data_IF_880210814443
#
_entry.id   IF_880210814443
#
_cell.length_a   1.000
_cell.length_b   1.000
_cell.length_c   1.000
_cell.angle_alpha   90.00
_cell.angle_beta   90.00
_cell.angle_gamma   90.00
#
_symmetry.space_group_name_H-M   'P 1'
#
loop_
_entity.id
_entity.type
_entity.pdbx_description
1 polymer ?
#
# COMPACT_ATOMS: atom_id res chain seq x y z
N UNK A 1 6.75 50.15 -35.05
CA UNK A 1 7.43 48.69 -35.07
C UNK A 1 6.97 47.82 -34.17
N UNK A 2 6.15 47.71 -32.89
CA UNK A 2 5.45 46.97 -32.50
C UNK A 2 4.67 45.81 -32.38
N UNK A 3 3.31 46.46 -33.94
CA UNK A 3 2.68 45.26 -33.75
C UNK A 3 2.87 44.08 -34.94
N UNK A 4 3.97 44.42 -35.63
CA UNK A 4 4.57 42.91 -36.43
C UNK A 4 4.91 41.42 -35.52
N UNK A 5 5.96 41.77 -34.48
CA UNK A 5 5.95 40.99 -33.88
C UNK A 5 4.93 39.98 -32.39
N UNK A 6 4.08 40.75 -32.32
CA UNK A 6 2.75 40.15 -31.35
C UNK A 6 2.38 38.99 -32.68
N UNK A 7 1.77 39.57 -33.95
CA UNK A 7 1.06 38.81 -34.72
C UNK A 7 1.84 37.42 -35.20
N UNK A 8 3.08 37.44 -35.76
CA UNK A 8 4.07 36.55 -35.86
C UNK A 8 4.26 35.45 -34.69
N UNK A 9 4.28 36.15 -33.03
CA UNK A 9 4.02 34.99 -32.33
C UNK A 9 2.61 34.37 -32.00
N UNK A 10 1.80 34.78 -31.99
CA UNK A 10 0.54 34.53 -32.49
C UNK A 10 0.04 33.69 -33.53
N UNK A 11 0.63 33.74 -34.44
CA UNK A 11 0.61 32.86 -35.85
C UNK A 11 1.62 31.59 -35.58
N UNK A 12 2.76 31.47 -35.00
CA UNK A 12 3.49 30.75 -34.91
C UNK A 12 2.87 29.52 -33.64
N UNK A 13 2.00 30.58 -32.75
CA UNK A 13 1.89 29.70 -31.46
C UNK A 13 0.46 29.34 -32.31
N UNK A 14 -0.40 29.32 -33.09
CA UNK A 14 -1.55 29.02 -33.43
C UNK A 14 -1.23 27.71 -34.48
N UNK A 15 -0.40 27.73 -35.67
CA UNK A 15 0.56 26.51 -36.38
C UNK A 15 0.82 25.63 -35.77
N UNK A 16 1.68 26.17 -34.42
CA UNK A 16 2.07 24.61 -33.40
C UNK A 16 0.63 23.88 -32.94
N UNK A 17 -0.31 24.85 -32.14
CA UNK A 17 -1.74 23.88 -31.54
C UNK A 17 -2.14 23.69 -32.96
N UNK A 18 -2.57 23.45 -33.79
CA UNK A 18 -2.98 23.00 -35.04
C UNK A 18 -2.43 21.82 -35.34
N UNK A 19 -0.95 21.46 -35.34
CA UNK A 19 -0.02 20.92 -35.74
C UNK A 19 -0.34 19.80 -34.48
N UNK A 20 -0.45 20.28 -33.49
CA UNK A 20 -0.46 18.86 -31.77
C UNK A 20 -1.55 18.21 -32.33
N UNK A 21 -2.82 19.39 -32.32
CA UNK A 21 -4.05 18.72 -32.27
C UNK A 21 -4.36 17.52 -33.60
N UNK A 22 -3.68 18.22 -35.00
CA UNK A 22 -3.40 17.00 -35.73
C UNK A 22 -2.89 15.60 -35.43
N UNK A 23 -1.91 15.76 -34.65
CA UNK A 23 -0.92 14.72 -34.28
C UNK A 23 -2.03 14.06 -33.22
N UNK A 24 -2.55 14.41 -32.11
CA UNK A 24 -3.55 13.60 -31.09
C UNK A 24 -4.47 13.02 -32.15
N UNK A 25 -5.17 13.68 -32.73
CA UNK A 25 -6.30 13.26 -34.04
C UNK A 25 -5.91 11.76 -34.52
N UNK A 26 -4.58 11.81 -35.04
CA UNK A 26 -4.05 10.57 -35.78
C UNK A 26 -3.62 9.91 -35.12
N UNK A 27 -3.31 9.80 -33.36
CA UNK A 27 -2.79 8.89 -32.37
C UNK A 27 -4.33 7.93 -32.19
N UNK A 28 -5.33 8.71 -31.83
CA UNK A 28 -6.74 8.16 -31.15
C UNK A 28 -7.29 7.46 -32.33
N UNK A 29 -7.28 8.04 -34.50
CA UNK A 29 -7.42 7.04 -35.07
C UNK A 29 -6.22 5.65 -35.29
N UNK A 30 -5.21 5.67 -35.11
CA UNK A 30 -4.04 4.37 -34.83
C UNK A 30 -4.91 3.38 -33.61
N UNK A 31 -5.42 4.00 -32.60
CA UNK A 31 -5.44 3.59 -31.26
C UNK A 31 -6.93 2.64 -31.61
N UNK A 32 -7.65 3.22 -32.55
CA UNK A 32 -9.05 2.66 -32.79
C UNK A 32 -8.84 1.06 -33.73
N UNK A 33 -7.53 2.01 -35.08
CA UNK A 33 -7.02 0.72 -35.72
C UNK A 33 -6.68 -0.33 -35.25
N UNK A 34 -5.55 -0.03 -34.36
CA UNK A 34 -4.66 -0.95 -33.73
C UNK A 34 -5.98 -2.01 -32.53
N UNK A 35 -7.38 -1.84 -32.05
CA UNK A 35 -7.67 -2.00 -31.18
C UNK A 35 -8.79 -3.00 -32.14
N UNK A 36 -9.43 -2.87 -33.25
CA UNK A 36 -10.01 -3.17 -34.30
C UNK A 36 -9.59 -4.50 -34.88
N UNK A 37 -8.37 -4.29 -35.25
CA UNK A 37 -7.55 -5.84 -34.62
C UNK A 37 -6.80 -6.65 -33.96
N UNK A 38 -7.47 -6.41 -33.08
CA UNK A 38 -7.70 -6.97 -31.83
C UNK A 38 -9.07 -7.43 -31.50
N UNK A 39 -10.11 -7.47 -32.45
CA UNK A 39 -11.09 -7.73 -31.92
C UNK A 39 -12.06 -6.77 -31.52
N UNK A 40 -11.74 -5.76 -30.98
CA UNK A 40 -12.39 -4.56 -30.67
C UNK A 40 -13.13 -3.49 -31.38
N UNK A 41 -14.09 -3.68 -31.58
CA UNK A 41 -14.80 -2.38 -32.37
C UNK A 41 -15.34 -0.98 -31.74
N UNK A 42 -14.63 -0.11 -31.69
CA UNK A 42 -14.72 1.38 -31.43
C UNK A 42 -15.09 2.56 -32.01
N UNK A 43 -16.49 2.92 -31.66
CA UNK A 43 -16.85 4.16 -32.91
C UNK A 43 -16.26 5.58 -31.98
N UNK A 44 -15.55 6.02 -32.84
CA UNK A 44 -15.54 8.16 -32.17
C UNK A 44 -16.29 8.29 -32.55
N UNK A 45 -16.65 9.65 -32.32
CA UNK A 45 -17.62 10.59 -32.08
C UNK A 45 -16.32 11.15 -33.57
N UNK A 46 -17.61 11.70 -34.88
CA UNK A 46 -17.49 12.10 -35.87
C UNK A 46 -15.93 13.58 -35.49
N UNK A 47 -15.03 13.68 -36.48
CA UNK A 47 -13.90 14.41 -36.88
C UNK A 47 -13.91 15.84 -35.90
N UNK A 48 -15.34 16.72 -36.88
CA UNK A 48 -15.73 17.84 -36.12
C UNK A 48 -16.64 18.14 -35.02
N UNK A 49 -17.12 16.87 -34.16
CA UNK A 49 -17.63 16.94 -33.18
C UNK A 49 -17.24 17.24 -32.18
N UNK A 50 -17.56 18.27 -31.30
CA UNK A 50 -16.87 18.82 -29.86
C UNK A 50 -16.18 17.61 -29.11
N UNK A 51 -16.95 16.55 -28.95
CA UNK A 51 -16.60 15.58 -27.75
C UNK A 51 -15.14 15.07 -28.93
N UNK A 52 -14.91 14.77 -29.92
CA UNK A 52 -13.92 14.25 -30.65
C UNK A 52 -12.88 15.33 -30.35
N UNK A 53 -12.91 16.58 -30.66
CA UNK A 53 -12.28 17.65 -29.93
C UNK A 53 -11.66 17.93 -28.64
N UNK A 54 -12.41 17.28 -27.55
CA UNK A 54 -12.14 17.44 -26.04
C UNK A 54 -11.76 15.72 -25.63
N UNK A 55 -11.75 14.62 -26.46
CA UNK A 55 -10.98 14.02 -25.93
C UNK A 55 -9.29 14.10 -26.94
N UNK A 56 -8.97 14.79 -28.16
CA UNK A 56 -7.95 14.81 -28.78
C UNK A 56 -7.16 15.62 -27.80
N UNK A 57 -7.57 17.05 -27.21
CA UNK A 57 -7.11 17.92 -25.97
C UNK A 57 -6.35 16.87 -24.91
N UNK A 58 -7.30 15.81 -24.68
CA UNK A 58 -6.38 14.87 -23.12
C UNK A 58 -4.98 14.46 -23.86
N UNK A 59 -5.13 13.80 -24.86
CA UNK A 59 -3.95 13.18 -25.60
C UNK A 59 -2.82 14.12 -26.15
N UNK A 60 -3.37 15.33 -26.25
CA UNK A 60 -2.11 16.36 -26.62
C UNK A 60 -1.71 17.17 -25.39
N UNK A 61 -2.36 17.10 -24.09
CA UNK A 61 -1.82 17.45 -23.28
C UNK A 61 -1.26 16.73 -22.34
N UNK A 62 -1.37 15.27 -22.35
CA UNK A 62 -0.33 14.15 -22.17
C UNK A 62 0.87 14.56 -22.55
N UNK A 63 0.53 14.50 -24.04
CA UNK A 63 2.11 14.49 -24.89
C UNK A 63 2.59 15.83 -24.66
N UNK A 64 2.33 17.26 -24.30
CA UNK A 64 2.60 18.29 -23.32
C UNK A 64 3.36 17.92 -22.79
N UNK A 65 2.94 16.92 -21.24
CA UNK A 65 3.57 16.80 -20.03
C UNK A 65 4.74 16.05 -20.27
N UNK A 66 4.76 15.37 -21.22
CA UNK A 66 6.28 14.57 -22.06
C UNK A 66 5.82 12.78 -21.36
N UNK A 67 4.45 13.15 -22.13
CA UNK A 67 4.30 11.14 -21.87
C UNK A 67 4.41 10.81 -23.11
N UNK A 68 5.22 9.57 -24.23
CA UNK A 68 5.24 9.42 -24.91
C UNK A 68 4.29 9.05 -25.90
N UNK A 69 4.08 8.92 -27.25
CA UNK A 69 3.36 8.57 -28.16
C UNK A 69 2.77 7.16 -28.33
N UNK A 70 4.06 6.40 -27.80
CA UNK A 70 4.10 5.13 -28.10
C UNK A 70 3.46 4.39 -26.76
N UNK A 71 4.16 5.11 -25.94
CA UNK A 71 3.48 4.55 -24.37
C UNK A 71 1.84 4.70 -24.25
N UNK A 72 1.49 5.84 -25.14
CA UNK A 72 -0.28 5.91 -25.02
C UNK A 72 -1.05 5.11 -25.85
N UNK A 73 -0.40 5.09 -27.24
CA UNK A 73 -0.12 3.91 -27.89
C UNK A 73 -0.97 2.49 -27.34
N UNK A 74 0.59 2.47 -26.90
CA UNK A 74 0.20 1.22 -26.23
C UNK A 74 -0.43 1.04 -25.12
N UNK A 75 -1.08 1.43 -24.04
CA UNK A 75 -1.43 1.83 -22.94
C UNK A 75 -3.13 1.33 -23.26
N UNK A 76 -3.73 2.34 -23.64
CA UNK A 76 -4.78 2.24 -24.70
C UNK A 76 -5.27 1.17 -25.35
N UNK A 77 -4.52 0.21 -26.59
CA UNK A 77 -4.64 -0.51 -27.11
C UNK A 77 -4.19 -2.09 -26.25
N UNK A 78 -3.45 -1.90 -25.32
CA UNK A 78 -3.53 -2.98 -24.33
C UNK A 78 -4.94 -2.83 -23.31
N UNK A 79 -5.62 -1.87 -23.13
CA UNK A 79 -6.85 -1.44 -22.21
C UNK A 79 -7.65 -0.76 -22.90
N UNK A 80 -8.73 -1.63 -23.75
CA UNK A 80 -9.78 -1.00 -24.51
C UNK A 80 -10.41 -0.25 -23.38
N UNK A 81 -10.77 -0.75 -22.10
CA UNK A 81 -11.72 0.18 -21.04
C UNK A 81 -11.11 1.31 -20.64
N UNK A 82 -9.52 1.75 -20.93
CA UNK A 82 -9.25 3.03 -20.83
C UNK A 82 -9.35 4.01 -21.75
N UNK A 83 -9.37 3.61 -23.21
CA UNK A 83 -9.64 4.67 -24.11
C UNK A 83 -10.95 5.04 -24.14
N UNK A 84 -11.67 3.86 -24.00
CA UNK A 84 -13.34 3.79 -24.02
C UNK A 84 -13.61 5.26 -22.22
N UNK A 85 -12.65 5.24 -21.38
CA UNK A 85 -13.01 5.80 -20.12
C UNK A 85 -12.39 7.01 -20.87
N UNK A 86 -11.54 7.60 -21.18
CA UNK A 86 -10.67 8.94 -21.72
C UNK A 86 -11.57 9.67 -22.92
N UNK A 87 -12.35 9.07 -23.77
CA UNK A 87 -12.84 9.30 -24.83
C UNK A 87 -14.74 9.23 -24.39
N UNK A 88 -14.78 8.64 -23.06
CA UNK A 88 -16.67 8.85 -22.85
C UNK A 88 -16.60 10.12 -21.87
N UNK A 89 -15.73 10.42 -21.19
CA UNK A 89 -15.24 11.47 -19.88
C UNK A 89 -13.91 12.08 -20.08
N UNK A 90 -13.73 13.03 -20.83
CA UNK A 90 -12.13 13.19 -21.25
C UNK A 90 -12.14 14.49 -20.42
N UNK A 91 -12.50 15.10 -19.78
CA UNK A 91 -12.31 16.52 -18.52
C UNK A 91 -11.99 15.87 -17.09
N UNK A 92 -13.21 15.04 -16.80
CA UNK A 92 -12.93 14.12 -15.75
C UNK A 92 -11.47 13.32 -15.41
N UNK A 93 -11.32 12.52 -16.70
CA UNK A 93 -10.31 11.37 -16.85
C UNK A 93 -8.78 12.20 -16.69
N UNK A 94 -8.95 13.40 -17.37
CA UNK A 94 -7.69 14.03 -17.39
C UNK A 94 -7.56 15.03 -15.54
N UNK A 95 -8.42 15.30 -15.32
CA UNK A 95 -8.64 16.02 -13.90
C UNK A 95 -7.98 15.30 -13.07
N UNK A 96 -8.29 13.41 -13.26
CA UNK A 96 -7.49 12.58 -11.81
C UNK A 96 -6.52 12.31 -12.07
N UNK A 97 -6.43 11.86 -13.47
CA UNK A 97 -4.73 12.00 -13.78
C UNK A 97 -3.96 13.22 -13.21
N UNK A 98 -4.29 14.51 -13.57
CA UNK A 98 -3.34 15.54 -13.09
C UNK A 98 -3.61 15.58 -11.44
N UNK A 99 -4.56 15.50 -11.02
CA UNK A 99 -4.48 15.03 -9.22
C UNK A 99 -3.89 13.91 -8.93
N UNK A 100 -3.81 12.81 -9.62
CA UNK A 100 -2.68 11.74 -8.66
C UNK A 100 -1.27 12.40 -9.66
N UNK A 101 -1.30 13.11 -10.28
CA UNK A 101 0.42 13.81 -10.24
C UNK A 101 0.66 14.50 -9.30
N UNK A 102 -0.14 15.82 -9.25
CA UNK A 102 0.22 17.10 -8.46
C UNK A 102 -0.04 16.82 -7.07
N UNK A 103 -0.97 16.10 -6.48
CA UNK A 103 -0.86 16.03 -4.97
C UNK A 103 -0.37 14.42 -4.72
N UNK A 104 -0.67 13.32 -5.82
CA UNK A 104 -0.07 12.52 -5.49
C UNK A 104 1.12 12.30 -5.62
N UNK A 105 1.90 13.02 -6.13
CA UNK A 105 3.45 12.38 -6.69
C UNK A 105 4.01 11.63 -7.92
N UNK A 106 2.72 10.80 -8.37
CA UNK A 106 2.91 9.51 -9.21
C UNK A 106 3.61 10.36 -10.75
N UNK A 107 4.12 9.05 -11.58
CA UNK A 107 4.09 10.10 -13.04
C UNK A 107 2.90 10.05 -13.63
N UNK A 108 2.72 10.88 -14.85
CA UNK A 108 1.71 10.78 -15.22
C UNK A 108 1.64 9.18 -16.26
N UNK A 109 2.49 8.75 -16.71
CA UNK A 109 2.35 7.08 -17.11
C UNK A 109 1.79 6.15 -15.48
N UNK A 110 2.30 6.51 -14.55
CA UNK A 110 1.80 6.10 -13.07
C UNK A 110 0.24 5.97 -13.64
N UNK A 111 -0.01 7.49 -13.65
CA UNK A 111 -1.55 7.70 -13.57
C UNK A 111 -2.64 6.91 -14.19
N UNK A 112 -1.76 7.21 -15.23
CA UNK A 112 -2.50 6.78 -16.88
C UNK A 112 -2.97 5.19 -16.35
N UNK A 113 -1.85 4.27 -15.66
CA UNK A 113 -1.81 2.65 -15.36
C UNK A 113 -3.11 2.84 -14.34
N UNK A 114 -2.72 3.61 -13.41
CA UNK A 114 -3.97 3.74 -12.46
C UNK A 114 -5.34 3.31 -12.86
N UNK A 115 -5.57 4.66 -13.75
CA UNK A 115 -6.99 4.96 -14.21
C UNK A 115 -7.25 3.45 -15.04
N UNK A 116 -6.13 2.97 -15.89
CA UNK A 116 -6.74 1.33 -16.79
C UNK A 116 -7.18 0.44 -15.90
N UNK A 117 -6.53 0.50 -14.62
CA UNK A 117 -6.80 -0.76 -13.79
C UNK A 117 -8.13 -0.73 -12.68
N UNK A 118 -8.25 0.90 -11.85
CA UNK A 118 -9.43 1.02 -11.49
C UNK A 118 -10.07 2.57 -12.59
N UNK A 119 -10.77 2.30 -13.06
CA UNK A 119 -11.48 3.51 -14.19
C UNK A 119 -12.49 3.83 -13.26
N UNK A 120 -13.22 2.48 -12.71
CA UNK A 120 -14.74 2.83 -12.23
C UNK A 120 -14.69 3.63 -10.67
N UNK A 121 -14.07 3.16 -9.96
CA UNK A 121 -13.73 3.67 -8.64
C UNK A 121 -13.32 5.16 -8.84
N UNK A 122 -11.92 5.25 -9.50
CA UNK A 122 -11.33 6.99 -9.60
C UNK A 122 -12.60 7.53 -9.90
N UNK A 123 -12.91 7.17 -11.39
CA UNK A 123 -14.35 8.32 -11.72
C UNK A 123 -15.47 8.59 -10.70
N UNK A 124 -15.48 7.58 -10.25
CA UNK A 124 -17.00 7.85 -9.02
C UNK A 124 -16.46 8.84 -7.70
N UNK A 125 -15.39 8.47 -7.10
CA UNK A 125 -14.79 9.17 -5.87
C UNK A 125 -14.29 10.94 -6.55
N UNK A 126 -13.78 10.85 -7.81
CA UNK A 126 -13.43 12.08 -8.83
C UNK A 126 -12.25 12.77 -7.68
N UNK A 127 -11.45 14.10 -8.30
CA UNK A 127 -10.31 14.44 -7.97
C UNK A 127 -10.63 15.09 -6.48
N UNK A 128 -11.68 15.41 -6.14
CA UNK A 128 -11.97 16.06 -4.65
C UNK A 128 -11.80 15.35 -2.97
N UNK A 129 -12.05 13.90 -3.91
CA UNK A 129 -12.09 12.94 -2.66
C UNK A 129 -10.95 12.28 -2.63
N UNK A 130 -10.26 12.00 -4.10
CA UNK A 130 -8.77 11.76 -3.94
C UNK A 130 -7.72 12.28 -3.45
N UNK A 131 -8.17 13.70 -3.69
CA UNK A 131 -6.96 14.70 -2.81
C UNK A 131 -7.36 14.69 -1.51
N UNK A 132 -8.34 14.40 -1.04
CA UNK A 132 -8.61 14.10 0.14
C UNK A 132 -7.99 13.18 1.11
N UNK A 133 -8.45 11.95 0.47
CA UNK A 133 -7.82 10.64 1.01
C UNK A 133 -6.36 10.73 0.84
N UNK A 134 -5.61 11.27 -0.02
CA UNK A 134 -4.06 11.72 -0.39
C UNK A 134 -3.48 12.45 0.86
N UNK A 135 -4.05 13.21 1.49
CA UNK A 135 -4.05 14.79 2.44
C UNK A 135 -3.95 13.79 4.06
N UNK A 136 -5.38 12.63 3.88
CA UNK A 136 -5.04 11.91 5.01
C UNK A 136 -3.82 11.01 5.15
N UNK A 137 -3.63 10.90 3.62
CA UNK A 137 -2.43 9.20 3.85
C UNK A 137 -1.28 10.56 4.44
N UNK A 138 -1.06 12.04 4.39
CA UNK A 138 0.18 12.37 4.90
C UNK A 138 -0.28 13.21 6.23
N UNK A 139 -1.39 13.12 6.79
CA UNK A 139 -1.53 13.26 8.06
C UNK A 139 -1.68 11.93 9.20
N UNK A 140 -1.44 10.28 8.00
CA UNK A 140 -1.35 9.45 8.76
C UNK A 140 -0.09 8.96 9.00
N UNK A 141 0.82 9.75 8.75
CA UNK A 141 2.31 9.90 8.75
C UNK A 141 3.43 9.26 7.45
N UNK A 142 2.48 9.46 6.30
CA UNK A 142 3.16 9.27 5.23
C UNK A 142 3.30 10.49 4.56
N UNK A 143 4.79 10.88 5.10
CA UNK A 143 4.42 12.82 5.21
C UNK A 143 5.60 12.62 3.58
N UNK A 144 6.22 12.32 2.90
CA UNK A 144 6.83 12.88 2.33
C UNK A 144 6.67 12.43 0.22
N UNK A 145 6.32 13.43 0.09
CA UNK A 145 6.02 13.07 -1.47
C UNK A 145 6.31 11.50 -2.33
N UNK A 146 7.95 11.07 -2.10
CA UNK A 146 8.06 9.57 -2.16
C UNK A 146 7.35 8.49 -1.90
N UNK A 147 7.33 8.82 -0.27
CA UNK A 147 6.19 7.84 -0.02
C UNK A 147 5.28 7.47 0.04
N UNK A 148 4.76 8.89 -0.06
CA UNK A 148 2.84 9.03 -0.86
C UNK A 148 3.14 7.98 -2.03
N UNK A 149 3.35 8.54 -3.09
CA UNK A 149 3.64 7.89 -4.38
C UNK A 149 3.94 6.30 -4.22
N UNK A 150 5.29 6.03 -3.30
CA UNK A 150 4.77 4.76 -3.16
C UNK A 150 3.74 4.07 -2.81
N UNK A 151 3.40 4.45 -1.67
CA UNK A 151 2.16 4.01 -0.85
C UNK A 151 0.66 4.24 -2.26
N UNK A 152 0.77 4.94 -3.14
CA UNK A 152 -0.35 5.25 -3.73
C UNK A 152 -0.46 3.51 -5.10
N UNK A 153 1.14 3.70 -5.56
CA UNK A 153 1.41 2.45 -6.12
C UNK A 153 1.53 1.31 -5.97
N UNK A 154 1.69 1.00 -4.36
CA UNK A 154 1.55 -0.65 -3.71
C UNK A 154 0.28 -0.72 -2.97
N UNK A 155 -0.50 0.42 -2.68
CA UNK A 155 -1.85 0.12 -2.48
C UNK A 155 -2.81 1.45 -2.88
N UNK A 156 -3.60 1.18 -4.36
CA UNK A 156 -4.16 2.20 -4.94
C UNK A 156 -5.27 2.11 -4.73
N UNK A 157 -6.43 0.56 -3.61
CA UNK A 157 -7.40 1.16 -2.93
C UNK A 157 -7.55 2.17 -2.02
N UNK A 158 -5.98 2.70 -1.41
CA UNK A 158 -6.29 4.06 -0.32
C UNK A 158 -6.94 5.05 -0.98
N UNK A 159 -6.96 5.27 -2.30
CA UNK A 159 -7.16 6.56 -3.02
C UNK A 159 -9.19 6.41 -2.97
N UNK A 160 -9.40 5.67 -2.76
CA UNK A 160 -11.26 5.32 -2.79
C UNK A 160 -11.91 4.35 -1.38
N UNK A 161 -11.21 3.34 -1.13
CA UNK A 161 -11.69 2.10 -0.41
C UNK A 161 -12.07 2.87 1.01
N UNK A 162 -11.61 3.78 1.44
CA UNK A 162 -12.02 4.12 2.51
C UNK A 162 -12.31 5.65 2.97
N UNK A 163 -12.95 6.12 3.96
CA UNK A 163 -13.16 7.82 4.01
C UNK A 163 -11.49 8.38 4.46
N UNK A 164 -11.28 8.93 4.44
CA UNK A 164 -10.17 9.94 4.79
C UNK A 164 -10.08 10.42 6.67
N UNK A 165 -11.21 10.61 6.98
CA UNK A 165 -11.13 10.45 8.37
C UNK A 165 -11.04 9.63 9.25
N UNK A 166 -11.42 8.37 8.70
CA UNK A 166 -11.60 6.88 9.15
C UNK A 166 -10.12 6.19 8.89
N UNK A 167 -9.49 6.54 8.13
CA UNK A 167 -7.69 6.26 7.56
C UNK A 167 -7.19 7.04 9.10
N UNK A 168 -7.27 8.28 9.28
CA UNK A 168 -6.84 9.07 10.11
C UNK A 168 -7.20 8.71 11.54
N UNK A 169 -8.17 7.99 11.79
CA UNK A 169 -8.76 7.39 12.99
C UNK A 169 -8.01 6.25 13.39
N UNK A 170 -8.14 5.53 12.60
CA UNK A 170 -6.98 3.78 12.52
C UNK A 170 -5.60 4.65 12.41
N UNK A 171 -4.91 5.33 11.99
CA UNK A 171 -3.63 6.18 12.05
C UNK A 171 -3.43 6.04 13.64
N UNK A 172 -4.52 6.79 14.20
CA UNK A 172 -4.14 7.23 15.61
C UNK A 172 -4.18 6.14 16.50
N UNK A 173 -5.25 5.11 16.25
CA UNK A 173 -5.60 3.83 16.89
C UNK A 173 -4.06 2.98 17.00
N UNK A 174 -3.66 2.64 15.88
CA UNK A 174 -2.46 2.13 15.51
C UNK A 174 -0.93 2.90 16.48
N UNK A 175 -1.30 4.24 16.44
CA UNK A 175 -0.43 4.84 17.39
C UNK A 175 -0.57 4.46 18.40
N UNK A 176 -1.59 3.94 19.08
CA UNK A 176 -1.23 3.50 20.27
C UNK A 176 -0.88 1.71 21.05
N UNK A 177 -0.17 1.29 20.07
CA UNK A 177 0.89 0.53 19.79
C UNK A 177 2.08 0.69 19.43
N UNK A 178 2.32 1.48 19.02
CA UNK A 178 3.71 1.93 18.44
C UNK A 178 4.39 3.30 18.67
N UNK A 179 5.34 3.61 18.90
CA UNK A 179 6.04 5.17 19.18
C UNK A 179 5.30 5.76 17.73
N UNK A 180 5.16 7.23 17.47
CA UNK A 180 5.49 7.68 16.05
C UNK A 180 5.98 7.82 15.06
N UNK A 181 7.24 7.16 16.01
CA UNK A 181 8.54 6.97 14.51
C UNK A 181 8.23 5.58 13.75
N UNK A 182 7.76 4.84 14.66
CA UNK A 182 7.22 3.36 14.68
C UNK A 182 6.21 3.12 13.40
N UNK A 183 4.67 3.62 14.20
CA UNK A 183 3.87 4.57 13.61
C UNK A 183 3.77 4.40 12.15
N UNK A 184 4.75 5.76 12.11
CA UNK A 184 4.69 6.12 10.40
C UNK A 184 5.75 5.24 9.63
N UNK A 185 6.53 4.33 10.04
CA UNK A 185 7.31 3.45 9.67
C UNK A 185 6.56 2.46 9.09
N UNK A 186 5.79 1.89 10.00
CA UNK A 186 5.31 1.03 9.48
C UNK A 186 4.22 0.82 8.37
N UNK A 187 3.78 2.16 8.36
CA UNK A 187 2.03 2.76 7.50
C UNK A 187 3.27 2.84 6.34
N UNK A 188 4.02 3.54 6.51
CA UNK A 188 5.00 3.73 4.98
C UNK A 188 5.30 2.60 4.30
N UNK A 189 5.66 1.61 5.00
CA UNK A 189 5.98 0.22 4.64
C UNK A 189 4.99 -0.42 4.46
N UNK A 190 3.78 -0.82 4.80
CA UNK A 190 2.53 -1.53 5.00
C UNK A 190 1.53 -0.55 4.56
N UNK A 191 1.30 0.16 3.51
CA UNK A 191 0.12 1.50 3.76
C UNK A 191 -1.36 0.84 3.52
N UNK A 192 -1.90 -0.26 3.10
CA UNK A 192 -3.01 -1.22 3.24
C UNK A 192 -3.00 -1.49 4.65
N UNK A 193 -2.41 -1.78 5.70
CA UNK A 193 -3.18 -1.49 7.47
C UNK A 193 -4.24 -0.20 7.45
N UNK A 194 -4.12 0.59 6.52
CA UNK A 194 -5.05 1.60 7.16
C UNK A 194 -6.21 1.56 6.27
N UNK A 195 -6.67 -0.04 5.26
CA UNK A 195 -7.59 -0.37 5.40
C UNK A 195 -8.36 -1.62 6.18
N UNK A 196 -7.42 -1.96 7.11
CA UNK A 196 -8.15 -3.27 7.61
C UNK A 196 -8.81 -2.62 8.77
N UNK A 197 -9.85 -4.01 10.07
CA UNK A 197 -10.60 -3.89 10.98
C UNK A 197 -9.78 -3.58 12.18
N UNK A 198 -9.64 -2.01 12.95
CA UNK A 198 -8.68 -2.38 14.26
C UNK A 198 -8.67 -3.54 14.80
N UNK A 199 -9.83 -4.52 15.42
CA UNK A 199 -10.14 -5.19 15.76
C UNK A 199 -8.87 -6.48 15.05
N UNK A 200 -8.59 -6.91 14.09
CA UNK A 200 -7.62 -8.03 13.58
C UNK A 200 -6.34 -7.39 13.77
N UNK A 201 -6.02 -5.66 13.59
CA UNK A 201 -4.31 -5.41 13.84
C UNK A 201 -4.40 -5.71 15.58
N UNK A 202 -5.54 -5.33 16.16
CA UNK A 202 -5.24 -5.49 17.83
C UNK A 202 -4.93 -7.00 18.24
N UNK A 203 -5.76 -7.66 17.80
CA UNK A 203 -5.57 -9.29 18.10
C UNK A 203 -4.35 -9.64 17.58
N UNK A 204 -3.76 -9.94 16.33
CA UNK A 204 -2.77 -10.35 15.82
C UNK A 204 -1.26 -9.45 16.51
N UNK A 205 -1.54 -8.27 16.86
CA UNK A 205 -0.84 -7.24 17.84
C UNK A 205 -0.77 -7.85 19.04
N UNK A 206 -1.55 -8.08 19.63
CA UNK A 206 -1.79 -8.77 21.42
C UNK A 206 -1.06 -10.35 21.13
N UNK A 207 -1.20 -10.86 20.30
CA UNK A 207 -0.60 -11.64 20.23
C UNK A 207 0.56 -12.27 19.89
N UNK A 208 1.48 -11.27 19.44
CA UNK A 208 2.72 -11.13 18.94
C UNK A 208 3.87 -10.44 20.49
N UNK A 209 3.20 -9.34 20.41
CA UNK A 209 3.42 -8.18 21.87
C UNK A 209 3.41 -9.28 23.69
N UNK A 210 1.89 -9.85 23.26
CA UNK A 210 1.92 -10.50 25.05
C UNK A 210 2.06 -12.04 25.09
N UNK A 211 1.67 -12.64 23.90
CA UNK A 211 1.95 -14.51 24.13
C UNK A 211 3.47 -14.70 23.42
N UNK A 212 3.73 -14.13 21.93
CA UNK A 212 5.66 -14.52 21.81
C UNK A 212 6.57 -13.48 23.03
N UNK A 213 6.04 -12.37 23.60
CA UNK A 213 6.71 -11.23 24.28
C UNK A 213 8.06 -10.75 23.28
N UNK A 214 7.58 -10.73 22.35
CA UNK A 214 8.30 -9.48 21.26
C UNK A 214 8.01 -7.93 21.37
N UNK A 215 8.97 -6.88 21.35
CA UNK A 215 9.09 -5.59 21.40
C UNK A 215 8.41 -5.02 20.53
N UNK A 216 7.89 -3.81 20.32
CA UNK A 216 6.85 -3.22 20.01
C UNK A 216 7.88 -2.63 18.28
N UNK A 217 8.80 -2.77 18.94
CA UNK A 217 9.77 -2.07 17.80
C UNK A 217 10.27 -2.89 16.71
N UNK A 218 10.63 -4.08 17.12
CA UNK A 218 10.87 -5.73 16.10
C UNK A 218 9.43 -5.92 15.30
N UNK A 219 7.85 -5.75 16.29
CA UNK A 219 6.71 -5.69 15.45
C UNK A 219 6.56 -4.64 14.37
N UNK A 220 7.33 -3.40 14.60
CA UNK A 220 7.11 -2.56 13.60
C UNK A 220 8.29 -2.82 11.99
N UNK A 221 9.49 -3.42 12.29
CA UNK A 221 9.72 -3.90 11.45
C UNK A 221 9.60 -4.89 10.45
N UNK A 222 8.60 -5.89 10.93
CA UNK A 222 8.08 -7.11 10.27
C UNK A 222 6.81 -6.72 9.96
N UNK A 223 6.66 -7.37 8.44
CA UNK A 223 5.05 -7.25 7.96
C UNK A 223 4.16 -8.12 7.49
N UNK A 224 4.88 -8.85 7.67
CA UNK A 224 3.91 -10.32 7.11
C UNK A 224 3.03 -10.71 8.01
N UNK A 225 3.11 -10.13 9.58
CA UNK A 225 1.88 -10.51 10.24
C UNK A 225 0.45 -9.55 9.78
N UNK A 226 0.65 -8.34 8.93
CA UNK A 226 -0.51 -7.42 8.60
C UNK A 226 -0.67 -8.18 7.52
N UNK A 227 -0.66 -8.89 6.46
CA UNK A 227 -1.54 -9.50 5.05
C UNK A 227 -1.03 -11.32 4.95
N UNK A 228 0.35 -11.08 5.18
CA UNK A 228 0.98 -12.76 4.46
C UNK A 228 0.45 -13.67 5.88
N UNK A 229 0.37 -13.56 7.04
CA UNK A 229 -0.46 -14.77 7.68
C UNK A 229 -1.64 -14.44 7.83
N UNK A 230 -2.33 -15.08 8.35
CA UNK A 230 -3.18 -15.32 9.33
C UNK A 230 -3.63 -15.89 10.87
N UNK A 231 -3.90 -14.80 11.78
CA UNK A 231 -3.80 -15.03 13.22
C UNK A 231 -2.99 -16.55 13.57
N UNK A 232 -4.12 -17.38 12.64
CA UNK A 232 -3.64 -18.99 13.35
C UNK A 232 -2.18 -19.75 12.92
N UNK A 233 -2.34 -18.76 11.19
CA UNK A 233 -0.51 -19.07 11.23
C UNK A 233 0.79 -18.86 11.77
N UNK A 234 0.50 -17.47 12.40
CA UNK A 234 1.04 -17.21 13.34
C UNK A 234 1.20 -17.97 14.82
N UNK A 235 0.11 -18.43 15.03
CA UNK A 235 0.11 -19.48 16.11
C UNK A 235 0.61 -20.38 16.12
N UNK A 236 0.66 -20.96 15.05
CA UNK A 236 0.73 -22.43 14.56
C UNK A 236 2.22 -22.21 14.57
N UNK A 237 3.10 -21.28 13.68
CA UNK A 237 4.91 -20.87 13.68
C UNK A 237 4.86 -20.57 15.36
N UNK A 238 4.43 -20.29 15.86
CA UNK A 238 5.42 -19.57 17.39
C UNK A 238 5.17 -20.87 17.92
N UNK A 239 3.71 -21.41 18.15
CA UNK A 239 3.24 -23.30 18.73
C UNK A 239 4.36 -24.37 18.48
N UNK A 240 4.93 -24.04 16.95
CA UNK A 240 5.82 -24.95 16.16
C UNK A 240 7.12 -25.22 17.23
N UNK A 241 7.59 -23.85 16.91
CA UNK A 241 8.91 -23.21 17.16
C UNK A 241 8.86 -23.37 19.04
N UNK A 242 8.37 -23.42 19.70
CA UNK A 242 8.01 -23.67 21.24
C UNK A 242 8.27 -25.34 21.23
N UNK A 243 7.51 -25.71 20.31
CA UNK A 243 7.34 -26.94 20.96
C UNK A 243 8.36 -28.39 20.00
N UNK A 244 9.56 -27.84 18.98
CA UNK A 244 10.41 -28.18 18.81
C UNK A 244 11.49 -27.30 19.43
N UNK A 245 11.21 -26.64 21.19
CA UNK A 245 12.60 -25.94 21.48
C UNK A 245 13.26 -24.87 20.67
N UNK A 246 13.16 -24.37 19.23
CA UNK A 246 13.58 -23.22 18.96
C UNK A 246 13.31 -21.88 18.95
N UNK A 247 12.09 -21.67 20.28
CA UNK A 247 11.71 -20.30 20.50
C UNK A 247 11.06 -20.11 22.27
N UNK A 248 11.60 -19.47 23.18
CA UNK A 248 11.41 -19.60 24.21
C UNK A 248 11.00 -18.51 24.52
N UNK A 249 10.12 -18.43 25.05
CA UNK A 249 9.01 -17.24 25.85
C UNK A 249 9.70 -16.45 26.54
N UNK A 250 10.25 -14.74 26.21
CA UNK A 250 10.87 -14.39 27.52
C UNK A 250 10.61 -14.25 28.81
N UNK A 251 11.12 -14.70 29.63
CA UNK A 251 10.86 -14.99 30.99
C UNK A 251 11.41 -13.57 31.93
N UNK A 252 11.15 -12.59 32.21
CA UNK A 252 11.67 -11.32 32.75
C UNK A 252 11.99 -11.88 33.89
N UNK A 253 11.72 -13.03 34.81
CA UNK A 253 12.05 -13.57 36.00
C UNK A 253 12.71 -14.30 35.97
N UNK A 254 13.90 -14.85 35.04
CA UNK A 254 14.89 -16.05 34.28
C UNK A 254 15.82 -15.23 33.06
N UNK A 255 16.35 -14.11 33.33
CA UNK A 255 16.89 -13.83 32.25
C UNK A 255 17.77 -14.49 31.96
N UNK A 256 18.67 -15.71 32.64
CA UNK A 256 20.14 -16.45 32.67
C UNK A 256 19.79 -17.39 31.62
N UNK A 257 18.63 -17.61 31.48
CA UNK A 257 18.13 -19.01 30.48
C UNK A 257 17.34 -18.34 28.86
N UNK A 258 18.53 -17.69 28.17
CA UNK A 258 17.85 -16.71 27.37
C UNK A 258 18.46 -17.39 25.94
N UNK A 259 17.79 -18.34 25.70
CA UNK A 259 17.94 -19.17 24.24
C UNK A 259 17.85 -17.54 23.39
N UNK A 260 18.75 -17.76 21.72
CA UNK A 260 18.45 -16.86 21.19
C UNK A 260 17.13 -17.26 20.11
N UNK A 261 16.41 -16.63 20.34
CA UNK A 261 15.44 -16.60 19.44
C UNK A 261 15.29 -16.34 17.99
N UNK A 262 14.96 -16.97 17.00
CA UNK A 262 14.95 -16.71 15.91
C UNK A 262 14.45 -15.03 15.81
N UNK A 263 14.74 -13.99 14.83
CA UNK A 263 14.10 -13.06 14.87
C UNK A 263 12.87 -13.22 14.29
N UNK A 264 11.97 -12.18 14.63
CA UNK A 264 10.26 -11.83 14.25
C UNK A 264 10.15 -12.22 12.59
N UNK A 265 10.73 -11.23 12.20
CA UNK A 265 11.16 -11.30 10.68
C UNK A 265 11.44 -12.53 9.89
N UNK A 266 12.33 -13.33 10.59
CA UNK A 266 12.68 -14.45 10.14
C UNK A 266 10.95 -15.56 10.24
N UNK A 267 10.71 -15.38 11.57
CA UNK A 267 9.73 -16.28 11.68
C UNK A 267 8.30 -15.54 10.72
N UNK A 268 8.30 -14.68 10.85
CA UNK A 268 6.38 -13.75 10.01
C UNK A 268 6.63 -13.61 8.51
N UNK A 269 7.86 -13.01 7.69
CA UNK A 269 7.91 -12.87 6.59
C UNK A 269 8.66 -14.16 5.69
N UNK A 270 9.04 -14.61 6.23
CA UNK A 270 9.52 -16.25 5.64
C UNK A 270 8.35 -16.79 5.15
N UNK A 271 8.38 -16.88 3.66
CA UNK A 271 7.60 -18.56 2.95
C UNK A 271 7.64 -19.36 4.13
N UNK A 272 6.08 -20.44 3.66
CA UNK A 272 6.39 -21.58 4.57
C UNK A 272 7.32 -22.53 4.34
N UNK A 273 8.56 -22.96 3.10
CA UNK A 273 9.23 -23.93 2.80
C UNK A 273 11.12 -23.22 3.91
N UNK A 274 10.83 -21.85 3.46
CA UNK A 274 12.10 -21.05 4.64
C UNK A 274 11.86 -21.29 5.74
N UNK A 275 10.39 -20.72 6.33
CA UNK A 275 9.87 -21.47 7.74
C UNK A 275 10.41 -22.64 8.50
N UNK A 276 9.76 -23.29 7.65
CA UNK A 276 9.88 -24.73 8.00
C UNK A 276 11.79 -25.07 8.12
N UNK A 277 12.14 -24.54 7.16
CA UNK A 277 13.85 -25.76 6.80
C UNK A 277 14.90 -24.87 7.49
N UNK A 278 14.67 -23.42 7.00
CA UNK A 278 15.76 -22.99 8.24
C UNK A 278 15.52 -22.05 9.35
N UNK A 279 14.06 -21.60 9.33
CA UNK A 279 13.90 -21.31 11.04
C UNK A 279 13.85 -22.54 12.18
N UNK A 280 12.39 -23.65 11.71
CA UNK A 280 12.39 -24.15 12.56
C UNK A 280 13.53 -25.93 12.76
N UNK A 281 14.24 -25.74 11.42
CA UNK A 281 15.14 -26.85 11.64
C UNK A 281 14.44 -28.26 10.93
N UNK A 282 13.70 -28.21 10.37
CA UNK A 282 12.48 -29.53 10.50
C UNK A 282 12.38 -29.33 8.33
N UNK A 283 11.96 -30.41 8.04
CA UNK A 283 11.58 -31.37 6.90
C UNK A 283 10.40 -31.12 6.76
N UNK A 284 10.04 -30.49 4.95
CA UNK A 284 8.55 -29.23 4.97
C UNK A 284 7.30 -30.44 5.27
N UNK A 285 7.75 -31.86 5.20
CA UNK A 285 6.61 -32.83 5.50
C UNK A 285 6.45 -32.93 7.55
N UNK A 286 7.60 -32.48 7.42
CA UNK A 286 7.00 -32.20 9.10
C UNK A 286 6.16 -31.55 9.65
N UNK A 287 6.77 -30.00 8.92
CA UNK A 287 5.81 -28.91 9.10
C UNK A 287 4.04 -28.96 8.63
N UNK A 288 4.01 -29.91 7.70
CA UNK A 288 2.52 -29.95 6.93
C UNK A 288 1.66 -31.08 7.77
N UNK A 289 2.66 -32.14 8.21
CA UNK A 289 2.27 -33.10 9.42
C UNK A 289 1.62 -31.85 11.04
N UNK A 290 2.28 -31.48 11.08
CA UNK A 290 1.85 -30.48 12.17
C UNK A 290 1.20 -29.64 12.26
N UNK A 291 1.13 -29.15 10.65
CA UNK A 291 -0.46 -28.46 10.80
C UNK A 291 -1.73 -29.11 10.40
N UNK A 292 -1.82 -30.34 10.07
CA UNK A 292 -2.51 -30.96 10.09
C UNK A 292 -3.56 -31.71 11.43
N UNK A 293 -2.43 -32.14 11.70
CA UNK A 293 -2.55 -32.20 13.81
C UNK A 293 -3.25 -31.20 14.20
N UNK A 294 -2.86 -29.93 14.28
CA UNK A 294 -3.01 -28.56 15.11
C UNK A 294 -4.25 -28.59 14.84
N UNK A 295 -5.10 -28.51 13.41
CA UNK A 295 -6.61 -28.60 12.98
C UNK A 295 -7.68 -29.32 13.72
N UNK A 296 -7.00 -30.38 13.87
CA UNK A 296 -8.04 -31.82 14.37
C UNK A 296 -7.63 -31.26 16.07
N UNK A 297 -6.66 -30.88 16.87
CA UNK A 297 -6.62 -30.10 17.94
C UNK A 297 -7.78 -28.72 18.07
N UNK A 298 -7.59 -27.95 17.14
CA UNK A 298 -8.56 -26.90 17.40
C UNK A 298 -9.89 -27.26 17.46
N UNK A 299 -10.05 -27.96 16.58
CA UNK A 299 -11.62 -28.42 16.45
C UNK A 299 -11.78 -28.93 17.68
N UNK A 300 -11.10 -30.25 18.82
CA UNK A 300 -11.39 -30.90 19.72
C UNK A 300 -11.45 -29.82 20.64
N UNK A 301 -10.77 -28.89 20.95
CA UNK A 301 -10.78 -28.05 21.80
C UNK A 301 -11.82 -26.88 22.26
N UNK A 302 -12.70 -26.75 21.55
CA UNK A 302 -13.68 -26.11 21.68
C UNK A 302 -13.96 -24.75 21.97
N UNK A 303 -12.74 -24.35 22.23
CA UNK A 303 -12.57 -22.76 22.99
C UNK A 303 -13.32 -21.53 21.43
N UNK A 304 -14.37 -20.70 22.54
CA UNK A 304 -14.15 -19.39 20.97
C UNK A 304 -13.37 -19.11 20.75
N UNK A 305 -11.93 -18.72 21.66
CA UNK A 305 -11.14 -17.69 20.98
C UNK A 305 -9.75 -18.60 20.97
N UNK A 306 -8.91 -17.83 20.25
CA UNK A 306 -7.95 -18.68 19.81
C UNK A 306 -6.74 -18.78 20.53
N UNK A 307 -6.73 -17.61 21.19
CA UNK A 307 -5.64 -17.87 22.62
C UNK A 307 -6.13 -16.85 23.90
N UNK A 308 -5.92 -16.99 25.10
CA UNK A 308 -6.26 -16.67 26.05
C UNK A 308 -5.52 -14.68 26.18
N UNK A 309 -6.50 -14.11 25.91
CA UNK A 309 -6.79 -12.54 26.02
C UNK A 309 -6.16 -12.02 27.31
N UNK A 310 -4.94 -11.38 26.96
CA UNK A 310 -4.02 -11.27 28.28
C UNK A 310 -5.08 -10.11 29.02
N UNK A 311 -5.15 -10.90 30.13
CA UNK A 311 -6.39 -9.64 31.39
C UNK A 311 -5.58 -8.48 31.37
N UNK A 312 -6.65 -7.06 31.45
CA UNK A 312 -6.29 -5.97 31.68
C UNK A 312 -5.26 -5.78 33.22
N UNK A 313 -5.28 -6.17 33.80
CA UNK A 313 -4.47 -6.23 34.75
C UNK A 313 -2.95 -6.78 34.54
N UNK A 314 -2.69 -8.10 33.35
CA UNK A 314 -1.64 -8.13 33.22
C UNK A 314 -0.89 -7.24 31.88
N UNK A 315 -1.66 -6.94 31.26
CA UNK A 315 -1.38 -5.08 30.45
C UNK A 315 -0.90 -4.91 31.04
N UNK A 316 -2.01 -3.69 32.25
CA UNK A 316 -1.05 -2.43 32.62
C UNK A 316 0.75 -3.02 33.68
N UNK A 317 0.53 -4.45 33.98
CA UNK A 317 1.63 -4.93 34.71
C UNK A 317 2.74 -4.96 33.83
N UNK A 318 2.82 -5.38 32.91
CA UNK A 318 3.84 -5.45 31.52
C UNK A 318 4.18 -4.17 30.97
N UNK A 319 2.95 -3.05 30.85
CA UNK A 319 3.32 -1.67 30.48
C UNK A 319 4.45 -0.73 31.59
N UNK A 320 4.21 -1.29 32.56
CA UNK A 320 4.70 -0.78 33.79
C UNK A 320 6.25 -0.69 33.65
N UNK A 321 6.58 -2.62 33.84
CA UNK A 321 7.54 -3.03 33.38
C UNK A 321 8.57 -2.16 32.86
N UNK A 322 8.38 -2.19 31.23
CA UNK A 322 8.43 -1.71 30.14
C UNK A 322 8.93 0.15 30.36
N UNK A 323 8.09 0.43 31.09
CA UNK A 323 8.40 1.85 31.43
C UNK A 323 9.84 1.97 32.15
N UNK A 324 10.05 1.16 32.69
CA UNK A 324 10.55 1.06 34.15
C UNK A 324 12.05 0.92 33.73
N UNK A 325 12.19 -0.28 32.58
CA UNK A 325 13.48 -0.43 31.88
C UNK A 325 13.45 1.00 30.71
N UNK A 326 12.97 1.27 30.05
CA UNK A 326 13.17 2.23 29.42
C UNK A 326 13.60 3.45 30.06
N UNK A 327 12.56 4.15 31.35
CA UNK A 327 13.63 4.77 32.06
C UNK A 327 14.89 4.14 32.54
N UNK A 328 15.39 3.05 32.95
CA UNK A 328 16.45 2.25 33.12
C UNK A 328 17.47 2.30 32.08
N UNK A 329 16.98 2.27 31.22
CA UNK A 329 18.17 2.36 30.40
C UNK A 329 18.83 3.81 29.85
N UNK A 330 17.54 4.59 29.91
CA UNK A 330 18.33 6.17 29.23
C UNK A 330 19.28 6.71 31.11
N UNK A 331 18.91 6.14 31.62
CA UNK A 331 19.78 5.87 32.84
C UNK A 331 21.15 5.81 32.97
N UNK A 332 21.62 4.68 32.10
CA UNK A 332 22.52 4.01 32.10
C UNK A 332 23.75 5.35 31.25
N UNK A 333 24.15 6.05 32.15
CA UNK A 333 25.28 6.77 31.97
C UNK A 333 26.16 5.97 31.37
N UNK A 334 27.27 6.40 30.81
CA UNK A 334 28.37 5.65 29.71
C UNK A 334 29.43 6.20 30.67
N UNK A 335 29.72 4.85 31.73
CA UNK A 335 30.85 5.10 32.25
C UNK A 335 32.70 4.66 31.37
N UNK A 336 32.20 4.32 30.03
CA UNK A 336 33.16 4.48 29.47
C UNK A 336 34.46 5.84 28.88
N UNK A 337 33.67 6.93 29.66
CA UNK A 337 34.74 8.25 29.08
C UNK A 337 35.33 8.57 30.35
N UNK A 338 36.10 7.36 31.06
CA UNK A 338 37.44 7.89 31.92
C UNK A 338 38.52 7.74 32.00
#
# INVERSE_FOLDING_TARGET
>A
MFVASRSLRASAISRTITKERSEANRLMEQIVEDLKTKGTEFVIPGRDSFARQESAKVFEKLVACGVKSEFLLDANTKNASLFKTVVSQPAVSFEIIETLVNVGYVTFEDAIRLLAIFPSDLLRHGAASITSNIEALSASGISTPRSIASAIKRCPPLLFARDPQEMQRLAHEIGGFFSKKQASHLISRCPQILLKPIEEIEEKYEYIFYQMGVESEDVAECIGWIDELSLDDMVDRHRFLLATGKFTTPDPKRPQIRLENPKLRRILDSNEEDFAVNVARVTMEEWVVYKALRVKETINEQKERKFDRVKPSKRKAYERRHKEKRELAEHVFDVSAV
#
